data_IF_500294901765
#
_entry.id   IF_500294901765
#
_cell.length_a   1.000
_cell.length_b   1.000
_cell.length_c   1.000
_cell.angle_alpha   90.00
_cell.angle_beta   90.00
_cell.angle_gamma   90.00
#
_symmetry.space_group_name_H-M   'P 1'
#
loop_
_entity.id
_entity.type
_entity.pdbx_description
1 polymer ?
#
# COMPACT_ATOMS: atom_id res chain seq x y z
N UNK A 1 -5.43 3.13 0.64
CA UNK A 1 -5.91 4.75 0.74
C UNK A 1 -5.82 4.80 2.10
N UNK A 2 -6.94 4.81 2.77
CA UNK A 2 -6.67 5.18 4.00
C UNK A 2 -5.86 4.70 5.38
N UNK A 3 -5.85 3.47 5.00
CA UNK A 3 -4.86 3.09 6.39
C UNK A 3 -3.42 2.75 5.97
N UNK A 4 -2.87 3.86 5.06
CA UNK A 4 -1.44 4.05 4.72
C UNK A 4 -0.98 5.57 5.72
N UNK A 5 -0.26 5.42 6.26
CA UNK A 5 0.34 6.89 7.01
C UNK A 5 0.84 7.76 6.33
N UNK A 6 1.85 6.54 5.01
CA UNK A 6 2.53 7.63 3.77
C UNK A 6 1.91 7.69 2.74
N UNK A 7 0.48 7.25 2.48
CA UNK A 7 -0.53 7.60 1.42
C UNK A 7 0.34 7.26 0.25
N UNK A 8 1.01 6.09 0.44
CA UNK A 8 1.59 5.14 -0.87
C UNK A 8 0.75 4.46 -1.59
N UNK A 9 -0.46 4.38 -1.84
CA UNK A 9 -2.02 3.86 -2.11
C UNK A 9 -2.89 4.29 -2.62
N UNK A 10 -3.29 4.68 -3.76
CA UNK A 10 -3.71 5.30 -4.74
C UNK A 10 -5.18 4.56 -5.23
N UNK A 11 -6.32 4.72 -5.23
CA UNK A 11 -7.27 4.51 -6.39
C UNK A 11 -7.36 4.76 -7.34
N UNK A 12 -7.21 3.26 -8.41
CA UNK A 12 -7.53 3.88 -9.56
C UNK A 12 -8.28 3.06 -10.46
N UNK A 13 -8.95 3.95 -11.59
CA UNK A 13 -10.31 2.67 -12.02
C UNK A 13 -9.81 1.85 -12.42
N UNK A 14 -10.58 0.60 -12.69
CA UNK A 14 -10.46 -0.53 -13.18
C UNK A 14 -11.43 -1.14 -13.21
N UNK A 15 -12.02 -1.98 -14.91
CA UNK A 15 -12.78 -2.60 -14.85
C UNK A 15 -13.37 -3.57 -15.08
N UNK A 16 -12.46 -4.47 -14.12
CA UNK A 16 -12.35 -5.99 -13.74
C UNK A 16 -12.88 -6.36 -12.91
N UNK A 17 -13.04 -5.63 -11.66
CA UNK A 17 -13.88 -5.29 -10.73
C UNK A 17 -14.72 -4.65 -10.32
N UNK A 18 -15.88 -5.47 -9.51
CA UNK A 18 -17.27 -4.51 -9.63
C UNK A 18 -17.25 -3.20 -8.65
N UNK A 19 -16.40 -2.94 -8.10
CA UNK A 19 -16.12 -1.53 -7.47
C UNK A 19 -15.53 -0.70 -8.40
N UNK A 20 -15.39 -0.99 -9.71
CA UNK A 20 -14.90 -0.14 -11.14
C UNK A 20 -13.47 0.39 -10.57
N UNK A 21 -12.80 0.07 -9.16
CA UNK A 21 -11.66 0.28 -8.69
C UNK A 21 -10.71 -0.43 -8.42
N UNK A 22 -9.08 -0.07 -8.51
CA UNK A 22 -8.39 -0.98 -7.82
C UNK A 22 -7.41 0.19 -6.90
N UNK A 23 -6.52 -0.72 -5.73
CA UNK A 23 -5.72 -0.06 -5.20
C UNK A 23 -4.15 -0.38 -5.80
N UNK A 24 -3.39 1.14 -5.84
CA UNK A 24 -2.20 0.72 -6.77
C UNK A 24 -1.48 1.48 -5.82
N UNK A 25 -0.07 1.29 -5.68
CA UNK A 25 1.28 1.57 -5.52
C UNK A 25 2.06 2.40 -5.83
N UNK A 26 1.85 3.87 -6.65
CA UNK A 26 3.05 4.25 -7.38
C UNK A 26 4.59 4.81 -6.94
N UNK A 27 4.48 5.35 -5.25
CA UNK A 27 5.04 5.68 -4.72
C UNK A 27 5.94 4.53 -3.80
N UNK A 28 6.00 2.92 -3.97
CA UNK A 28 6.50 2.43 -3.18
C UNK A 28 8.11 2.84 -2.21
N UNK A 29 8.90 3.31 -3.14
CA UNK A 29 10.02 4.22 -1.89
C UNK A 29 9.53 4.96 -0.70
N UNK A 30 8.51 5.04 -0.53
CA UNK A 30 8.02 6.38 0.45
C UNK A 30 7.00 5.00 1.28
N UNK A 31 7.37 3.79 1.11
CA UNK A 31 7.24 2.48 2.27
C UNK A 31 7.42 2.87 3.45
N UNK A 32 7.12 2.41 4.11
CA UNK A 32 7.49 2.53 5.92
C UNK A 32 7.49 0.97 6.60
N UNK A 33 6.66 -0.20 5.55
CA UNK A 33 6.47 -1.36 5.71
C UNK A 33 5.85 -1.46 6.60
N UNK A 34 5.11 -0.87 7.43
CA UNK A 34 4.18 -0.99 8.54
C UNK A 34 3.15 -2.21 8.35
N UNK A 35 2.91 -2.95 7.38
CA UNK A 35 1.70 -3.20 7.07
C UNK A 35 0.66 -3.04 7.06
N UNK A 36 0.01 -2.09 7.33
CA UNK A 36 -1.66 -1.85 7.50
C UNK A 36 -2.14 -1.51 7.11
N UNK A 37 -1.90 -1.43 5.81
CA UNK A 37 -2.84 -2.08 4.25
C UNK A 37 -3.10 -3.31 3.89
N UNK A 38 -2.36 -3.93 4.66
CA UNK A 38 -2.39 -5.54 4.81
C UNK A 38 -3.78 -5.69 5.88
N UNK A 39 -4.23 -5.52 6.60
CA UNK A 39 -4.97 -5.59 8.10
C UNK A 39 -6.14 -4.81 7.54
N UNK A 40 -5.89 -3.68 6.83
CA UNK A 40 -6.92 -2.89 6.16
C UNK A 40 -7.84 -3.66 5.02
N UNK A 41 -6.91 -4.71 4.07
CA UNK A 41 -7.71 -5.24 3.29
C UNK A 41 -9.01 -6.42 3.37
N UNK A 42 -10.15 -6.03 3.02
CA UNK A 42 -11.25 -6.72 3.26
C UNK A 42 -11.57 -8.06 2.84
N UNK A 43 -10.54 -8.44 1.81
CA UNK A 43 -10.36 -9.83 0.84
C UNK A 43 -10.11 -10.90 1.73
N UNK A 44 -8.79 -10.15 3.04
CA UNK A 44 -7.68 -11.09 3.60
C UNK A 44 -6.54 -12.05 2.73
N UNK A 45 -6.92 -12.35 1.85
CA UNK A 45 -6.05 -13.57 1.26
C UNK A 45 -4.52 -13.48 0.36
N UNK A 46 -5.04 -12.31 -0.84
CA UNK A 46 -3.93 -11.78 -1.61
C UNK A 46 -4.09 -10.69 -2.59
N UNK A 47 -5.03 -9.73 -1.68
CA UNK A 47 -4.99 -8.46 -3.10
C UNK A 47 -4.13 -7.58 -2.62
N UNK A 48 -3.06 -7.35 -1.43
CA UNK A 48 -2.19 -6.57 -1.15
C UNK A 48 -0.99 -7.45 -0.16
N UNK A 49 0.43 -7.14 -0.38
CA UNK A 49 0.93 -7.77 0.46
C UNK A 49 2.21 -6.81 0.11
N UNK A 50 2.69 -6.40 1.56
CA UNK A 50 4.18 -5.75 1.39
C UNK A 50 5.58 -6.57 1.68
N UNK A 51 6.08 -6.79 0.60
CA UNK A 51 7.22 -7.76 0.41
C UNK A 51 9.06 -5.94 0.87
N UNK A 52 9.25 -6.70 1.87
CA UNK A 52 10.45 -5.87 2.61
C UNK A 52 11.70 -5.72 1.74
N UNK A 53 11.94 -4.71 1.25
CA UNK A 53 13.49 -4.67 0.32
C UNK A 53 14.62 -4.24 0.69
N UNK A 54 15.54 -2.99 0.16
CA UNK A 54 16.17 -3.34 0.72
C UNK A 54 15.90 -1.58 1.91
N UNK A 55 16.78 -1.43 2.89
CA UNK A 55 16.32 0.01 3.71
C UNK A 55 16.89 1.05 3.38
N UNK A 56 15.89 2.02 3.55
CA UNK A 56 16.32 3.67 3.24
C UNK A 56 14.85 4.03 4.32
N UNK A 57 16.27 5.42 4.17
CA UNK A 57 15.47 6.58 5.05
C UNK A 57 13.99 6.50 5.05
N UNK A 58 13.17 6.35 4.87
CA UNK A 58 11.95 6.63 4.22
C UNK A 58 11.52 5.09 5.37
N UNK A 59 11.74 4.14 4.73
CA UNK A 59 11.48 2.42 5.06
C UNK A 59 12.01 2.02 6.76
N UNK A 60 13.10 3.11 7.40
CA UNK A 60 13.62 3.37 8.77
C UNK A 60 12.51 4.46 9.70
N UNK A 61 11.72 5.46 8.86
CA UNK A 61 11.04 5.57 9.87
C UNK A 61 11.70 7.48 9.97
N UNK A 62 12.96 7.50 9.69
CA UNK A 62 13.70 8.98 9.92
C UNK A 62 13.43 9.84 8.79
N UNK A 63 13.02 9.52 7.81
CA UNK A 63 11.87 10.53 7.33
C UNK A 63 10.95 11.50 7.84
N UNK A 64 10.01 11.31 8.77
CA UNK A 64 8.82 11.57 9.20
C UNK A 64 9.55 12.55 10.66
#
# INVERSE_FOLDING_TARGET
VRACPTEVLDMMTWDHCRAQQIACSDTLQDCIGCKRCETACPTDFLSIRVELGTENYYSMGLAY
#
